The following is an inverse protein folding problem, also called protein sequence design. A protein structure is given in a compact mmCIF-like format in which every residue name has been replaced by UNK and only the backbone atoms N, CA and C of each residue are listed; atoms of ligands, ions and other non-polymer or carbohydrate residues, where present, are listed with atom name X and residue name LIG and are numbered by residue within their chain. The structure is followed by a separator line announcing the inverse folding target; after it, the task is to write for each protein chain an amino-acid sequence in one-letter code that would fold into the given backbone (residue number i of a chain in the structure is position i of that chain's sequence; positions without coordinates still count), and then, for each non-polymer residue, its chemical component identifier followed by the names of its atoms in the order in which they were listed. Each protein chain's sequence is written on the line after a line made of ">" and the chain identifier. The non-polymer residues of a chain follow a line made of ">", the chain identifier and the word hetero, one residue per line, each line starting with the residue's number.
data_IF_438169664503
#
_entry.id   IF_438169664503
#
_cell.length_a   1.000
_cell.length_b   1.000
_cell.length_c   1.000
_cell.angle_alpha   90.00
_cell.angle_beta   90.00
_cell.angle_gamma   90.00
#
_symmetry.space_group_name_H-M   'P 1'
#
loop_
_entity.id
_entity.type
_entity.pdbx_description
1 polymer ?
#
# COMPACT_ATOMS: atom_id res chain seq x y z
N UNK A 1 -30.70 -18.85 5.21
CA UNK A 1 -30.06 -18.75 3.78
C UNK A 1 -28.78 -18.02 3.38
N UNK A 2 -28.12 -18.75 3.59
CA UNK A 2 -26.09 -18.66 3.87
C UNK A 2 -25.72 -18.31 2.34
N UNK A 3 -25.50 -16.81 2.48
CA UNK A 3 -24.89 -16.57 1.43
C UNK A 3 -23.18 -16.31 1.36
N UNK A 4 -22.65 -17.37 0.36
CA UNK A 4 -21.00 -17.20 0.43
C UNK A 4 -20.35 -15.71 -0.26
N UNK A 5 -20.23 -15.11 0.96
CA UNK A 5 -19.43 -14.09 1.28
C UNK A 5 -17.97 -14.03 0.42
N UNK A 6 -17.60 -14.64 -0.78
CA UNK A 6 -16.66 -15.03 -1.50
C UNK A 6 -15.95 -13.82 -1.80
N UNK A 7 -15.06 -12.96 -1.50
CA UNK A 7 -14.38 -12.12 -2.01
C UNK A 7 -14.75 -10.77 -1.72
N UNK A 8 -16.28 -10.51 -1.75
CA UNK A 8 -16.91 -9.03 -1.25
C UNK A 8 -16.15 -8.75 0.06
N UNK A 9 -16.49 -9.27 0.93
CA UNK A 9 -15.61 -8.87 2.31
C UNK A 9 -14.42 -8.45 2.29
N UNK A 10 -13.36 -8.92 1.05
CA UNK A 10 -11.90 -9.10 1.40
C UNK A 10 -11.61 -7.42 1.30
N UNK A 11 -12.68 -6.84 0.26
CA UNK A 11 -12.27 -5.54 -0.53
C UNK A 11 -12.76 -4.38 0.38
N UNK A 12 -13.44 -4.72 1.27
CA UNK A 12 -13.76 -3.97 2.10
C UNK A 12 -12.77 -3.94 3.47
N UNK A 13 -11.83 -4.69 3.61
CA UNK A 13 -10.48 -5.01 4.27
C UNK A 13 -9.47 -4.27 3.32
N UNK A 14 -9.42 -4.06 2.60
CA UNK A 14 -8.58 -3.55 1.41
C UNK A 14 -7.94 -2.58 1.54
N UNK A 15 -6.74 -2.11 2.41
CA UNK A 15 -6.00 -1.51 2.74
C UNK A 15 -5.48 -0.37 1.63
N UNK A 16 -5.24 -1.21 0.55
CA UNK A 16 -4.28 -0.36 -0.43
C UNK A 16 -5.05 -1.07 -1.95
N UNK A 17 -5.35 0.00 -2.65
CA UNK A 17 -5.31 -0.03 -4.27
C UNK A 17 -4.48 0.52 -4.85
N UNK A 18 -3.80 -0.10 -5.72
CA UNK A 18 -3.13 0.47 -6.65
C UNK A 18 -3.62 0.36 -8.44
N UNK A 19 -3.14 1.46 -8.86
CA UNK A 19 -3.85 1.58 -10.59
C UNK A 19 -2.97 2.89 -11.30
N UNK A 20 -2.98 3.03 -12.64
CA UNK A 20 -3.11 1.55 -13.08
C UNK A 20 -2.22 0.66 -13.41
N UNK A 21 -2.73 -0.56 -13.67
CA UNK A 21 -1.95 -1.75 -13.91
C UNK A 21 -2.54 -2.70 -14.94
N UNK A 22 -1.55 -2.66 -16.27
CA UNK A 22 0.13 -2.23 -16.05
C UNK A 22 0.08 -0.77 -16.07
N UNK A 23 1.17 0.03 -15.48
CA UNK A 23 1.87 1.08 -15.44
C UNK A 23 2.81 1.61 -16.55
N UNK A 24 2.87 2.41 -17.18
CA UNK A 24 4.35 3.03 -18.10
C UNK A 24 5.32 4.06 -17.33
N UNK A 25 4.65 5.18 -16.38
CA UNK A 25 5.28 6.14 -16.27
C UNK A 25 5.01 6.34 -14.86
N UNK A 26 3.55 5.78 -14.24
CA UNK A 26 3.48 6.74 -12.76
C UNK A 26 2.52 5.41 -12.14
N UNK A 27 2.12 5.59 -11.31
CA UNK A 27 0.74 4.19 -10.56
C UNK A 27 0.87 5.97 -9.44
N UNK A 28 -0.71 5.80 -9.84
CA UNK A 28 -1.89 6.20 -7.88
C UNK A 28 -1.60 5.27 -7.21
N UNK A 29 -1.32 5.17 -5.41
CA UNK A 29 -1.43 4.24 -4.54
C UNK A 29 -2.45 5.04 -4.33
N UNK A 30 -3.84 4.44 -3.66
CA UNK A 30 -4.71 4.86 -2.12
C UNK A 30 -4.54 3.81 -0.88
N UNK A 31 -4.29 4.45 -0.23
CA UNK A 31 -4.02 3.84 1.04
C UNK A 31 -5.22 4.10 2.23
N UNK A 32 -5.68 2.98 2.71
CA UNK A 32 -6.90 3.45 4.04
C UNK A 32 -6.62 4.59 4.87
N UNK A 33 -7.75 4.93 5.34
CA UNK A 33 -7.68 6.42 6.34
C UNK A 33 -5.94 6.46 6.93
N UNK A 34 -5.19 7.00 7.05
CA UNK A 34 -3.86 7.04 7.85
C UNK A 34 -3.82 7.32 9.35
N UNK A 35 -4.34 6.70 10.27
CA UNK A 35 -4.68 7.57 11.39
C UNK A 35 -3.13 7.47 12.02
N UNK A 36 -1.67 7.35 11.29
CA UNK A 36 -0.28 7.51 11.12
C UNK A 36 0.27 7.92 10.63
N UNK A 37 1.52 7.92 10.21
CA UNK A 37 2.71 8.07 8.85
C UNK A 37 2.65 6.56 8.69
N UNK A 38 2.78 6.37 7.11
CA UNK A 38 3.08 5.24 6.70
C UNK A 38 4.19 5.55 5.95
N UNK A 39 4.81 4.43 5.64
CA UNK A 39 6.18 4.16 4.42
C UNK A 39 5.64 3.28 3.48
N UNK A 40 5.84 3.92 2.04
CA UNK A 40 5.25 3.00 0.99
C UNK A 40 6.95 2.61 0.16
N UNK A 41 7.13 1.29 0.08
CA UNK A 41 8.15 0.44 -0.33
C UNK A 41 7.64 -0.14 -2.06
N UNK A 42 8.81 0.11 -2.63
CA UNK A 42 8.65 -0.50 -3.93
C UNK A 42 9.64 -1.82 -4.17
N UNK A 43 9.50 -2.59 -4.14
CA UNK A 43 10.66 -3.89 -4.56
C UNK A 43 10.13 -4.96 -5.54
N UNK A 44 11.37 -5.34 -6.13
CA UNK A 44 11.31 -6.07 -6.88
C UNK A 44 10.81 -7.72 -6.77
N UNK A 45 11.25 -8.79 -7.59
CA UNK A 45 10.92 -10.31 -7.10
C UNK A 45 11.77 -10.99 -6.43
N UNK A 46 13.32 -10.16 -6.27
CA UNK A 46 14.06 -10.69 -5.41
C UNK A 46 13.72 -10.42 -4.32
N UNK A 47 13.23 -9.28 -3.74
CA UNK A 47 13.11 -8.53 -2.66
C UNK A 47 13.94 -7.67 -2.60
N UNK A 48 15.09 -6.66 -3.59
CA UNK A 48 15.11 -5.72 -3.02
C UNK A 48 14.77 -4.66 -3.61
N UNK A 49 15.06 -3.43 -2.43
CA UNK A 49 13.86 -2.24 -1.98
C UNK A 49 14.90 -1.28 -3.53
N UNK A 50 13.98 -1.00 -4.40
CA UNK A 50 14.40 -0.41 -5.48
C UNK A 50 13.61 1.04 -5.03
N UNK A 51 12.65 1.26 -3.86
CA UNK A 51 12.40 2.80 -3.84
C UNK A 51 11.35 2.59 -2.61
N UNK A 52 11.45 3.97 -1.41
CA UNK A 52 10.87 4.53 -0.37
C UNK A 52 10.62 5.58 -0.39
N UNK A 53 8.73 5.82 0.24
CA UNK A 53 8.84 7.24 0.30
C UNK A 53 7.92 7.27 1.87
N UNK A 54 8.07 8.63 2.47
CA UNK A 54 6.37 8.22 3.22
C UNK A 54 5.22 8.88 2.86
N UNK A 55 4.22 8.30 3.09
CA UNK A 55 2.79 9.15 3.01
C UNK A 55 2.01 9.46 3.91
N UNK A 56 1.73 10.42 3.59
CA UNK A 56 0.95 11.12 4.49
C UNK A 56 -0.71 11.72 4.17
N UNK A 57 -1.02 11.30 2.88
CA UNK A 57 -2.13 11.63 2.37
C UNK A 57 -2.93 10.05 1.84
N UNK A 58 -4.02 9.77 2.22
CA UNK A 58 -4.93 8.53 1.51
C UNK A 58 -4.31 8.31 -0.16
N UNK A 59 -3.89 9.48 -0.92
CA UNK A 59 -3.75 9.07 -2.26
C UNK A 59 -2.54 9.83 -2.52
N UNK A 60 -1.53 9.06 -3.02
CA UNK A 60 -0.23 9.33 -3.81
C UNK A 60 0.33 8.38 -4.80
N UNK A 61 0.95 9.82 -5.74
CA UNK A 61 1.05 9.29 -7.19
C UNK A 61 2.82 9.26 -7.14
N UNK A 62 3.47 8.07 -7.63
CA UNK A 62 4.85 7.35 -7.47
C UNK A 62 4.84 7.30 -9.23
N UNK A 63 6.27 8.25 -9.13
CA UNK A 63 7.10 7.95 -10.85
C UNK A 63 7.51 6.76 -10.58
N UNK A 64 7.03 6.37 -11.40
CA UNK A 64 8.08 4.46 -12.09
C UNK A 64 8.84 4.86 -13.42
N UNK A 65 8.71 5.44 -14.14
CA UNK A 65 9.05 5.17 -15.57
C UNK A 65 10.76 5.38 -15.35
N UNK A 66 11.04 5.50 -14.50
CA UNK A 66 12.44 5.11 -14.21
C UNK A 66 12.75 3.51 -13.80
N UNK A 67 12.62 2.63 -13.35
CA UNK A 67 12.35 1.44 -13.58
C UNK A 67 12.11 0.52 -14.60
N UNK A 68 13.19 -0.67 -14.31
CA UNK A 68 13.38 -1.68 -15.62
C UNK A 68 11.69 -2.25 -15.67
N UNK A 69 11.56 -2.24 -17.00
CA UNK A 69 10.42 -3.11 -17.36
C UNK A 69 10.49 -4.80 -16.39
N UNK A 70 9.13 -4.85 -15.80
CA UNK A 70 9.01 -5.77 -14.90
C UNK A 70 7.97 -6.24 -14.01
N UNK A 71 7.57 -6.90 -12.84
CA UNK A 71 6.86 -6.84 -11.78
C UNK A 71 7.74 -6.67 -10.69
N UNK A 72 6.92 -5.76 -9.82
CA UNK A 72 7.23 -5.53 -8.38
C UNK A 72 6.30 -5.22 -7.48
N UNK A 73 6.55 -5.36 -6.37
CA UNK A 73 5.66 -5.44 -4.81
C UNK A 73 5.29 -4.04 -4.36
N UNK A 74 4.20 -3.55 -4.20
CA UNK A 74 4.18 -2.57 -3.35
C UNK A 74 3.77 -2.51 -2.32
N UNK A 75 4.69 -2.21 -0.92
CA UNK A 75 4.67 -2.91 0.76
C UNK A 75 4.33 -1.69 1.70
N UNK A 76 2.97 -1.33 1.59
CA UNK A 76 2.88 -0.32 2.68
C UNK A 76 2.95 -0.60 4.20
N UNK A 77 3.95 0.29 5.12
CA UNK A 77 4.49 0.12 6.43
C UNK A 77 3.88 0.86 6.80
N UNK A 78 2.75 0.39 7.79
CA UNK A 78 1.95 1.43 8.95
C UNK A 78 2.79 1.53 10.36
N UNK A 79 2.97 2.41 10.75
CA UNK A 79 3.55 2.83 11.99
C UNK A 79 2.46 2.39 13.27
N UNK A 80 2.50 1.54 13.80
CA UNK A 80 1.59 1.04 14.96
C UNK A 80 2.13 2.29 15.93
N UNK A 81 0.95 3.22 16.31
CA UNK A 81 1.48 3.73 17.28
C UNK A 81 1.16 2.91 18.87
N UNK A 82 2.44 2.88 19.72
CA UNK A 82 2.59 2.42 20.70
C UNK A 82 1.15 2.96 22.15
N UNK A 83 -0.07 2.12 21.87
CA UNK A 83 -0.92 2.56 23.13
C UNK A 83 -0.51 1.99 24.44
N UNK A 84 -0.27 3.22 25.19
CA UNK A 84 -0.27 3.91 26.47
C UNK A 84 -1.04 3.17 26.87
N UNK A 85 -1.64 1.76 27.09
CA UNK A 85 -2.60 1.56 28.25
C UNK A 85 -2.09 2.24 29.74
N UNK A 86 -2.23 3.60 30.65
CA UNK A 86 -2.33 3.79 31.72
C UNK A 86 -2.79 2.80 32.67
N UNK A 87 -1.67 1.66 33.91
CA UNK A 87 -2.49 0.84 34.52
C UNK A 87 -3.31 1.49 35.21
N UNK A 88 -4.73 1.65 35.74
CA UNK A 88 -5.13 1.88 36.90
C UNK A 88 -5.45 0.95 37.74
#
# INVERSE_FOLDING_TARGET
>A
MTFATGIHDLNETNSLTIYPIPAQQEIVVRVAPLTSQAELQIVDISGRILWTEHIFTEEHTVQIGALANGAYFAHPIFKRRKTHRPFY
#
